data_IF_748591417171
#
_entry.id   IF_748591417171
#
_cell.length_a   1.000
_cell.length_b   1.000
_cell.length_c   1.000
_cell.angle_alpha   90.00
_cell.angle_beta   90.00
_cell.angle_gamma   90.00
#
_symmetry.space_group_name_H-M   'P 1'
#
loop_
_entity.id
_entity.type
_entity.pdbx_description
1 polymer ?
#
# COMPACT_ATOMS: atom_id res chain seq x y z
N UNK A 1 -8.02 18.13 -20.80
CA UNK A 1 -8.31 16.86 -19.35
C UNK A 1 -7.04 16.30 -19.56
N UNK A 2 -5.92 16.77 -19.09
CA UNK A 2 -4.88 15.75 -19.63
C UNK A 2 -4.25 14.88 -18.11
N UNK A 3 -4.78 14.91 -17.08
CA UNK A 3 -4.43 14.43 -16.09
C UNK A 3 -5.11 12.88 -15.58
N UNK A 4 -4.51 11.65 -16.43
CA UNK A 4 -5.05 10.21 -16.08
C UNK A 4 -5.10 9.85 -15.08
N UNK A 5 -5.01 10.44 -14.02
CA UNK A 5 -5.26 10.18 -12.61
C UNK A 5 -6.28 10.70 -11.79
N UNK A 6 -6.81 11.54 -12.80
CA UNK A 6 -8.50 12.19 -12.60
C UNK A 6 -9.59 11.36 -13.53
N UNK A 7 -9.25 10.52 -14.60
CA UNK A 7 -10.59 10.21 -15.35
C UNK A 7 -11.37 8.90 -14.35
N UNK A 8 -12.15 8.62 -14.92
CA UNK A 8 -13.75 7.42 -14.12
C UNK A 8 -12.44 6.73 -13.95
N UNK A 9 -12.44 5.57 -13.41
CA UNK A 9 -12.26 4.70 -12.94
C UNK A 9 -11.94 3.28 -13.86
N UNK A 10 -13.50 3.09 -14.45
CA UNK A 10 -14.18 2.37 -15.78
C UNK A 10 -13.28 2.34 -16.57
N UNK A 11 -13.14 3.69 -17.20
CA UNK A 11 -12.60 3.72 -18.84
C UNK A 11 -10.71 3.72 -18.40
N UNK A 12 -10.12 3.84 -17.59
CA UNK A 12 -9.00 3.57 -16.74
C UNK A 12 -8.67 2.24 -17.11
N UNK A 13 -9.26 1.37 -16.74
CA UNK A 13 -8.80 -0.37 -16.61
C UNK A 13 -9.90 -0.70 -17.86
N UNK A 14 -10.11 -0.20 -18.94
CA UNK A 14 -10.38 -1.18 -19.78
C UNK A 14 -9.57 -1.59 -20.28
N UNK A 15 -8.58 -0.57 -20.81
CA UNK A 15 -7.21 -2.13 -21.71
C UNK A 15 -6.66 -2.46 -20.30
N UNK A 16 -6.66 -2.32 -18.87
CA UNK A 16 -6.33 -3.53 -18.02
C UNK A 16 -6.81 -4.55 -17.99
N UNK A 17 -8.71 -4.68 -18.07
CA UNK A 17 -9.23 -6.28 -18.10
C UNK A 17 -8.90 -6.59 -19.54
N UNK A 18 -8.96 -6.18 -20.79
CA UNK A 18 -8.48 -6.48 -22.26
C UNK A 18 -6.96 -7.50 -21.88
N UNK A 19 -5.89 -6.72 -20.71
CA UNK A 19 -4.80 -7.39 -20.63
C UNK A 19 -4.71 -8.71 -19.65
N UNK A 20 -5.36 -8.27 -18.86
CA UNK A 20 -5.85 -9.57 -17.83
C UNK A 20 -7.01 -10.73 -18.31
N UNK A 21 -7.93 -10.50 -19.74
CA UNK A 21 -8.96 -11.23 -20.42
C UNK A 21 -7.19 -12.21 -21.62
N UNK A 22 -6.97 -11.64 -22.09
CA UNK A 22 -5.81 -12.09 -23.29
C UNK A 22 -4.83 -12.69 -22.16
N UNK A 23 -4.02 -12.80 -21.17
CA UNK A 23 -3.54 -13.53 -20.16
C UNK A 23 -3.90 -14.78 -19.96
N UNK A 24 -5.45 -14.65 -19.72
CA UNK A 24 -6.53 -15.92 -18.54
C UNK A 24 -6.34 -16.84 -20.00
N UNK A 25 -7.04 -16.29 -20.77
CA UNK A 25 -7.23 -17.13 -22.24
C UNK A 25 -5.98 -17.87 -22.43
N UNK A 26 -5.01 -17.28 -22.38
CA UNK A 26 -3.65 -17.93 -22.05
C UNK A 26 -2.93 -19.08 -21.32
N UNK A 27 -3.77 -18.57 -20.21
CA UNK A 27 -3.33 -19.71 -18.74
C UNK A 27 -4.51 -20.71 -19.34
N UNK A 28 -5.47 -20.73 -20.18
CA UNK A 28 -6.64 -21.78 -19.67
C UNK A 28 -7.49 -21.59 -18.15
N UNK A 29 -7.28 -20.35 -17.49
CA UNK A 29 -7.95 -20.22 -16.42
C UNK A 29 -7.71 -18.60 -15.98
N UNK A 30 -9.36 -18.17 -16.02
CA UNK A 30 -9.28 -16.66 -15.84
C UNK A 30 -8.85 -16.58 -14.29
N UNK A 31 -8.44 -16.90 -13.44
CA UNK A 31 -7.66 -16.56 -12.11
C UNK A 31 -6.52 -17.43 -11.56
N UNK A 32 -5.78 -17.33 -13.21
CA UNK A 32 -4.44 -17.71 -13.13
C UNK A 32 -3.87 -17.19 -12.00
N UNK A 33 -3.75 -15.92 -11.97
CA UNK A 33 -2.58 -14.57 -10.69
C UNK A 33 -3.10 -15.19 -9.47
N UNK A 34 -4.20 -15.47 -9.14
CA UNK A 34 -4.36 -16.61 -8.19
C UNK A 34 -2.98 -17.61 -7.07
N UNK A 35 -2.43 -18.25 -8.17
CA UNK A 35 -1.38 -18.77 -7.92
C UNK A 35 -0.07 -18.16 -7.73
N UNK A 36 0.17 -16.90 -8.20
CA UNK A 36 1.34 -16.94 -8.59
C UNK A 36 1.77 -16.21 -7.24
N UNK A 37 1.47 -16.30 -5.64
CA UNK A 37 1.80 -16.00 -4.72
C UNK A 37 0.90 -16.86 -3.99
N UNK A 38 1.66 -18.52 -3.66
CA UNK A 38 0.37 -19.38 -3.02
C UNK A 38 0.63 -19.13 -1.54
N UNK A 39 1.93 -18.39 -1.45
CA UNK A 39 1.49 -17.73 0.42
C UNK A 39 0.62 -16.75 0.73
N UNK A 40 -0.14 -16.02 0.05
CA UNK A 40 -1.04 -15.36 0.12
C UNK A 40 -2.21 -15.33 -0.75
N UNK A 41 -3.18 -15.17 0.37
CA UNK A 41 -5.19 -15.71 -0.14
C UNK A 41 -5.14 -14.65 -1.32
N UNK A 42 -5.41 -15.22 -2.18
CA UNK A 42 -5.91 -14.65 -3.59
C UNK A 42 -4.57 -14.30 -4.66
N UNK A 43 -3.44 -14.73 -3.91
CA UNK A 43 -2.14 -14.17 -4.98
C UNK A 43 -1.90 -12.73 -4.07
N UNK A 44 -3.13 -12.21 -3.17
CA UNK A 44 -2.74 -10.87 -2.39
C UNK A 44 -3.44 -9.67 -4.00
N UNK A 45 -4.43 -10.12 -4.51
CA UNK A 45 -5.82 -9.58 -4.96
C UNK A 45 -6.49 -9.24 -4.27
N UNK A 46 -7.42 -9.66 -3.14
CA UNK A 46 -8.10 -8.70 -2.48
C UNK A 46 -8.05 -10.11 -1.04
N UNK A 47 -8.54 -9.28 0.16
CA UNK A 47 -8.64 -10.31 1.15
C UNK A 47 -7.22 -10.95 2.14
N UNK A 48 -6.85 -10.49 1.95
CA UNK A 48 -4.98 -10.54 2.52
C UNK A 48 -4.92 -10.73 3.73
N UNK A 49 -4.59 -10.85 4.50
CA UNK A 49 -4.19 -10.47 6.09
C UNK A 49 -3.01 -10.11 6.09
N UNK A 50 -3.18 -8.79 6.33
CA UNK A 50 -1.58 -7.84 6.42
C UNK A 50 -0.47 -8.67 7.93
N UNK A 51 -1.17 -9.32 8.87
CA UNK A 51 -0.38 -9.74 9.62
C UNK A 51 0.37 -10.74 9.21
N UNK A 52 -0.44 -12.09 8.65
CA UNK A 52 -0.11 -12.87 7.58
C UNK A 52 1.46 -12.79 6.56
N UNK A 53 1.41 -11.60 5.56
CA UNK A 53 2.02 -11.18 4.54
C UNK A 53 3.38 -10.66 5.98
N UNK A 54 3.28 -9.82 6.66
CA UNK A 54 4.51 -9.44 7.61
C UNK A 54 5.15 -10.14 7.92
N UNK A 55 4.59 -11.40 8.49
CA UNK A 55 5.09 -12.22 9.16
C UNK A 55 6.36 -13.30 8.20
N UNK A 56 5.67 -12.72 6.62
CA UNK A 56 6.83 -13.41 6.13
C UNK A 56 8.07 -12.36 5.79
N UNK A 57 8.01 -11.17 5.97
CA UNK A 57 9.32 -10.52 5.93
C UNK A 57 10.49 -10.22 7.22
N UNK A 58 11.39 -10.31 6.53
CA UNK A 58 12.42 -10.22 8.02
C UNK A 58 12.47 -9.20 8.73
N UNK A 59 12.28 -9.90 9.94
CA UNK A 59 12.50 -9.21 11.35
C UNK A 59 13.08 -7.37 11.24
N UNK A 60 14.30 -7.60 10.69
CA UNK A 60 14.92 -6.49 10.70
C UNK A 60 14.68 -5.36 9.84
N UNK A 61 14.01 -5.69 8.75
CA UNK A 61 13.13 -4.84 8.23
C UNK A 61 11.98 -4.36 8.30
N UNK A 62 11.01 -5.06 9.46
CA UNK A 62 9.59 -4.68 9.63
C UNK A 62 10.10 -3.42 11.10
N UNK A 63 9.06 -2.77 10.67
CA UNK A 63 8.36 -1.72 12.37
C UNK A 63 7.91 -2.86 13.48
N UNK A 64 8.01 -2.66 14.82
CA UNK A 64 7.55 -3.25 15.81
C UNK A 64 5.95 -3.59 15.24
N UNK A 65 5.40 -4.33 15.54
CA UNK A 65 4.28 -4.57 15.34
C UNK A 65 3.20 -5.78 16.13
N UNK A 66 2.05 -5.24 16.93
CA UNK A 66 1.54 -6.04 17.60
C UNK A 66 0.20 -6.59 16.81
N UNK A 67 -0.45 -7.80 16.38
CA UNK A 67 -1.72 -8.37 16.05
C UNK A 67 -2.56 -8.25 17.08
N UNK A 68 -3.69 -7.83 17.08
CA UNK A 68 -4.74 -7.80 17.92
C UNK A 68 -6.42 -8.25 17.80
N UNK A 69 -6.33 -9.41 18.59
CA UNK A 69 -7.93 -9.85 18.22
C UNK A 69 -8.99 -9.14 18.55
N UNK A 70 -10.10 -8.96 17.74
CA UNK A 70 -11.24 -8.99 17.54
C UNK A 70 -12.15 -8.74 19.48
N UNK A 71 -11.66 -10.13 19.71
CA UNK A 71 -11.95 -10.41 21.32
C UNK A 71 -11.48 -10.65 22.51
N UNK A 72 -10.47 -9.29 22.68
CA UNK A 72 -9.45 -9.25 23.53
C UNK A 72 -9.84 -8.08 24.29
N UNK A 73 -9.39 -8.41 25.41
CA UNK A 73 -9.74 -7.29 26.94
C UNK A 73 -8.88 -6.04 26.42
N UNK A 74 -9.24 -4.95 27.17
CA UNK A 74 -8.59 -3.98 27.02
C UNK A 74 -7.43 -3.92 28.01
N UNK A 75 -7.63 -4.15 29.13
CA UNK A 75 -6.32 -5.02 29.67
C UNK A 75 -5.39 -5.17 29.14
N UNK A 76 -5.50 -6.57 28.67
CA UNK A 76 -4.66 -7.57 27.44
C UNK A 76 -4.26 -6.27 26.11
N UNK A 77 -5.13 -5.56 25.58
CA UNK A 77 -4.44 -4.70 24.81
C UNK A 77 -3.37 -3.92 25.06
N UNK A 78 -3.27 -3.12 26.69
CA UNK A 78 -2.59 -2.45 26.99
C UNK A 78 -1.07 -3.49 27.47
N UNK A 79 -1.39 -4.57 28.12
CA UNK A 79 -0.45 -4.95 28.23
C UNK A 79 0.49 -5.93 27.02
N UNK A 80 -0.35 -6.48 25.82
CA UNK A 80 0.67 -6.83 24.87
C UNK A 80 1.35 -5.11 24.33
N UNK A 81 1.00 -3.71 24.27
CA UNK A 81 1.52 -2.81 23.76
C UNK A 81 2.97 -2.37 24.44
N UNK A 82 2.50 -2.51 26.01
CA UNK A 82 3.74 -2.57 26.81
C UNK A 82 4.95 -3.47 26.64
N UNK A 83 4.62 -4.52 26.62
CA UNK A 83 5.39 -5.42 26.81
C UNK A 83 6.44 -5.82 24.93
N UNK A 84 5.44 -5.28 23.69
CA UNK A 84 6.34 -4.90 22.73
C UNK A 84 7.39 -3.78 22.70
N UNK A 85 7.24 -3.23 23.89
CA UNK A 85 7.79 -1.67 24.09
C UNK A 85 7.53 -1.08 22.97
N UNK A 86 6.21 -0.80 22.17
CA UNK A 86 5.54 0.14 21.58
C UNK A 86 5.52 1.67 22.26
N UNK A 87 5.36 2.77 21.63
CA UNK A 87 5.74 4.08 22.03
C UNK A 87 4.78 4.79 20.89
N UNK A 88 4.17 5.94 21.75
CA UNK A 88 3.22 6.81 20.60
C UNK A 88 4.11 8.03 20.02
N UNK A 89 3.72 8.20 18.96
CA UNK A 89 2.49 7.90 18.15
C UNK A 89 2.79 6.12 17.83
N UNK A 90 1.58 5.35 17.87
CA UNK A 90 1.67 4.20 16.92
C UNK A 90 0.49 4.18 15.67
N UNK A 91 0.49 3.68 14.76
CA UNK A 91 -0.36 3.30 13.76
C UNK A 91 -1.06 2.67 14.03
N UNK A 92 -2.89 2.43 13.76
CA UNK A 92 -3.57 1.22 14.15
C UNK A 92 -4.03 1.25 12.69
N UNK A 93 -4.58 -0.10 11.96
CA UNK A 93 -4.73 -0.37 10.46
C UNK A 93 -5.58 -1.97 10.56
N UNK A 94 -6.72 -2.28 10.27
CA UNK A 94 -7.60 -3.09 10.36
C UNK A 94 -6.32 -4.47 9.64
N UNK A 95 -6.48 -5.62 9.95
CA UNK A 95 -5.89 -6.63 8.97
C UNK A 95 -5.96 -7.03 7.74
N UNK A 96 -7.29 -6.82 7.60
CA UNK A 96 -7.95 -6.95 6.31
C UNK A 96 -8.50 -5.50 5.90
N UNK A 97 -8.15 -5.40 4.67
CA UNK A 97 -8.90 -4.02 4.24
C UNK A 97 -7.73 -3.07 3.29
N UNK A 98 -8.12 -2.33 2.27
CA UNK A 98 -7.25 -1.92 1.32
C UNK A 98 -7.34 -0.20 1.62
N UNK A 99 -6.41 0.42 0.62
CA UNK A 99 -6.48 1.74 0.38
C UNK A 99 -7.05 2.72 1.70
N UNK A 100 -6.08 2.42 2.63
CA UNK A 100 -5.83 3.21 4.03
C UNK A 100 -7.63 2.97 4.74
N UNK A 101 -7.88 2.28 4.51
CA UNK A 101 -9.48 2.40 5.21
C UNK A 101 -9.32 1.99 6.51
N UNK A 102 -9.81 2.32 7.78
CA UNK A 102 -9.50 2.89 8.91
C UNK A 102 -8.62 2.82 9.57
N UNK A 103 -6.77 3.20 8.65
CA UNK A 103 -6.04 3.92 8.93
C UNK A 103 -5.64 5.23 9.95
N UNK A 104 -5.01 4.55 10.99
CA UNK A 104 -5.54 5.88 12.00
C UNK A 104 -4.23 6.11 12.71
N UNK A 105 -3.77 7.55 12.70
CA UNK A 105 -2.22 7.69 13.77
C UNK A 105 -2.90 7.78 15.18
N UNK A 106 -2.08 7.06 15.85
CA UNK A 106 -2.94 6.99 17.51
C UNK A 106 -1.18 7.65 17.87
N UNK A 107 -2.31 8.97 18.65
CA UNK A 107 -0.90 10.10 19.28
C UNK A 107 -0.83 9.70 20.85
N UNK A 108 -1.88 8.62 21.46
CA UNK A 108 -1.62 8.68 22.92
C UNK A 108 -2.83 7.56 23.56
N UNK A 109 -2.70 7.41 25.15
CA UNK A 109 -3.36 6.24 25.42
C UNK A 109 -5.21 6.46 25.17
N UNK A 110 -5.69 7.33 25.00
CA UNK A 110 -6.90 7.80 25.33
C UNK A 110 -7.35 7.93 23.67
N UNK A 111 -6.77 8.12 22.77
CA UNK A 111 -6.51 7.71 20.78
C UNK A 111 -6.77 6.21 20.58
N UNK A 112 -6.00 5.49 21.52
CA UNK A 112 -6.13 4.46 21.28
C UNK A 112 -7.30 3.51 21.57
N UNK A 113 -7.90 3.79 23.11
CA UNK A 113 -9.07 3.46 23.37
C UNK A 113 -10.10 4.06 22.67
N UNK A 114 -9.85 5.14 22.21
CA UNK A 114 -11.23 5.65 21.50
C UNK A 114 -11.33 3.98 20.17
N UNK A 115 -10.24 4.25 19.60
CA UNK A 115 -10.11 3.32 18.28
C UNK A 115 -10.23 1.66 18.69
N UNK A 116 -9.93 1.37 19.07
CA UNK A 116 -10.28 0.14 19.64
C UNK A 116 -11.95 -0.13 20.05
N UNK A 117 -12.43 0.46 20.84
CA UNK A 117 -14.02 0.62 21.08
C UNK A 117 -15.10 1.06 19.51
N UNK A 118 -14.65 1.94 18.88
CA UNK A 118 -14.91 2.03 17.93
C UNK A 118 -14.74 0.86 16.47
N UNK A 119 -13.91 -0.19 16.48
CA UNK A 119 -13.58 -1.20 16.08
C UNK A 119 -13.26 -2.48 16.57
N UNK A 120 -14.73 -3.47 16.04
CA UNK A 120 -14.83 -4.31 16.55
C UNK A 120 -14.38 -5.66 15.71
N UNK A 121 -13.28 -5.83 15.19
CA UNK A 121 -12.49 -6.25 14.01
C UNK A 121 -11.09 -6.82 14.61
N UNK A 122 -10.31 -7.51 13.97
CA UNK A 122 -8.68 -8.08 14.23
C UNK A 122 -7.90 -6.92 13.30
N UNK A 123 -7.19 -6.37 14.32
CA UNK A 123 -6.35 -5.32 13.36
C UNK A 123 -5.04 -5.13 14.61
N UNK A 124 -3.96 -4.13 13.70
CA UNK A 124 -2.70 -3.94 13.83
C UNK A 124 -2.38 -3.18 14.69
N UNK A 125 -1.48 -2.99 15.56
CA UNK A 125 -0.69 -2.12 16.54
C UNK A 125 0.65 -1.71 15.85
N UNK A 126 0.79 -0.84 15.16
CA UNK A 126 2.25 -0.87 14.27
C UNK A 126 3.58 0.36 14.87
N UNK A 127 4.50 0.38 15.48
CA UNK A 127 5.65 1.37 15.41
C UNK A 127 5.32 2.74 14.17
N UNK A 128 5.26 3.72 14.56
CA UNK A 128 5.34 5.30 13.57
C UNK A 128 6.52 5.01 13.15
N UNK A 129 6.64 4.83 12.20
CA UNK A 129 8.50 4.96 11.17
C UNK A 129 8.31 6.55 10.75
N UNK A 130 9.05 7.22 11.34
CA UNK A 130 9.55 8.50 11.37
C UNK A 130 10.41 8.68 10.38
N UNK A 131 10.61 7.91 9.48
CA UNK A 131 11.48 8.46 8.59
C UNK A 131 11.26 9.02 7.11
N UNK A 132 12.79 10.38 6.29
CA UNK A 132 12.31 11.00 5.72
C UNK A 132 11.70 10.64 4.24
N UNK A 133 12.26 9.82 4.04
CA UNK A 133 11.76 9.17 2.53
C UNK A 133 10.51 8.31 2.42
N UNK A 134 9.20 7.97 2.03
CA UNK A 134 8.62 7.14 1.77
C UNK A 134 8.55 6.63 -0.01
N UNK A 135 8.53 5.11 0.12
CA UNK A 135 8.37 4.74 -1.19
C UNK A 135 7.93 3.56 -1.36
N UNK A 136 7.54 3.25 -2.74
CA UNK A 136 6.75 2.10 -2.94
C UNK A 136 7.83 1.43 -4.03
N UNK A 137 8.44 0.33 -3.86
CA UNK A 137 8.97 -0.44 -4.98
C UNK A 137 8.58 -1.91 -5.28
N UNK A 138 8.35 -1.98 -6.41
CA UNK A 138 8.00 -2.89 -6.99
C UNK A 138 9.18 -4.30 -7.39
N UNK A 139 8.47 -5.38 -7.16
CA UNK A 139 9.85 -6.46 -7.17
C UNK A 139 9.11 -7.39 -7.63
N UNK A 140 9.47 -8.45 -8.57
CA UNK A 140 9.25 -9.87 -8.71
C UNK A 140 10.44 -10.74 -8.88
N UNK A 141 11.06 -11.85 -8.99
CA UNK A 141 11.42 -13.43 -9.26
C UNK A 141 10.33 -14.08 -9.36
N UNK A 142 11.24 -15.59 -10.16
CA UNK A 142 10.76 -16.35 -10.32
C UNK A 142 10.78 -17.46 -9.62
N UNK A 143 9.76 -18.64 -9.18
CA UNK A 143 10.40 -19.60 -8.58
C UNK A 143 11.48 -20.27 -8.82
N UNK A 144 12.03 -20.83 -8.39
CA UNK A 144 13.29 -21.53 -7.76
C UNK A 144 14.33 -20.71 -8.58
N UNK A 145 14.01 -19.48 -8.73
CA UNK A 145 14.99 -18.56 -9.47
C UNK A 145 15.98 -17.68 -7.93
N UNK A 146 17.25 -17.66 -8.31
CA UNK A 146 18.36 -17.10 -7.21
C UNK A 146 18.28 -15.50 -7.30
N UNK A 147 17.72 -14.98 -8.55
CA UNK A 147 17.94 -13.70 -8.13
C UNK A 147 16.45 -13.11 -8.64
N UNK A 148 15.66 -11.73 -8.73
CA UNK A 148 14.85 -11.28 -9.18
C UNK A 148 15.15 -9.67 -9.52
N UNK A 149 13.82 -8.83 -9.85
CA UNK A 149 14.23 -7.32 -10.64
C UNK A 149 12.99 -6.65 -9.99
N UNK A 150 13.40 -5.48 -9.60
CA UNK A 150 12.93 -4.41 -9.53
C UNK A 150 12.76 -3.83 -10.90
N UNK A 151 11.03 -3.64 -10.52
CA UNK A 151 10.31 -2.95 -12.38
C UNK A 151 9.88 -1.62 -12.08
N UNK A 152 9.69 -1.21 -10.59
CA UNK A 152 9.13 0.05 -9.90
C UNK A 152 9.45 0.45 -8.95
N UNK A 153 10.08 2.07 -8.95
CA UNK A 153 10.34 2.42 -7.92
C UNK A 153 9.49 3.67 -8.11
N UNK A 154 8.76 4.13 -6.91
CA UNK A 154 7.98 5.95 -6.77
C UNK A 154 8.18 5.93 -5.43
N UNK A 155 8.21 7.56 -5.43
CA UNK A 155 8.68 7.99 -3.75
C UNK A 155 7.23 8.97 -3.93
N UNK A 156 6.76 8.83 -2.94
CA UNK A 156 5.95 9.57 -1.96
C UNK A 156 6.06 10.54 -1.50
N UNK A 157 5.70 11.57 -2.31
CA UNK A 157 5.33 12.99 -1.28
C UNK A 157 3.88 13.36 -0.85
N UNK A 158 3.99 13.38 0.56
CA UNK A 158 2.77 14.10 1.38
C UNK A 158 2.30 15.42 0.69
N UNK A 159 0.97 14.86 0.88
CA UNK A 159 0.31 16.62 0.55
C UNK A 159 0.04 17.57 1.63
N UNK A 160 1.11 18.38 1.14
CA UNK A 160 1.10 19.95 1.66
C UNK A 160 1.32 20.99 1.04
N UNK A 161 1.09 21.95 1.58
CA UNK A 161 1.14 23.50 1.24
C UNK A 161 2.04 24.18 1.75
N UNK A 162 2.48 25.51 1.26
CA UNK A 162 3.10 26.28 1.55
C UNK A 162 2.26 27.92 1.92
N UNK A 163 2.44 28.55 3.08
CA UNK A 163 2.10 29.76 3.62
C UNK A 163 2.84 30.68 2.44
N UNK A 164 1.50 31.74 2.58
CA UNK A 164 2.04 33.15 1.80
C UNK A 164 1.86 34.25 2.51
N UNK A 165 1.44 34.26 4.47
CA UNK A 165 1.01 34.60 5.87
C UNK A 165 -0.14 35.83 5.39
N UNK A 166 -0.89 35.21 4.41
CA UNK A 166 -2.11 36.15 3.70
C UNK A 166 -3.18 34.92 3.92
N UNK A 167 -3.21 34.41 3.28
CA UNK A 167 -4.55 33.17 3.07
C UNK A 167 -4.06 31.97 3.81
N UNK A 168 -5.69 31.69 4.24
CA UNK A 168 -5.74 30.31 4.90
C UNK A 168 -5.47 29.20 4.53
N UNK A 169 -5.74 28.53 5.04
CA UNK A 169 -5.08 26.87 4.92
C UNK A 169 -6.18 26.33 3.82
N UNK A 170 -7.62 26.71 3.78
CA UNK A 170 -8.95 26.77 2.89
C UNK A 170 -8.54 27.42 1.76
N UNK A 171 -8.08 28.34 2.07
CA UNK A 171 -7.59 29.06 0.27
C UNK A 171 -6.54 28.67 -0.58
N UNK A 172 -5.12 28.12 0.26
CA UNK A 172 -4.27 27.53 -0.48
C UNK A 172 -4.68 26.07 -1.05
N UNK A 173 -5.69 25.87 -0.03
CA UNK A 173 -5.82 24.04 -0.53
C UNK A 173 -6.78 24.51 -1.93
N UNK A 174 -7.96 25.66 -2.22
CA UNK A 174 -8.54 25.56 -3.23
C UNK A 174 -7.79 26.06 -4.61
N UNK A 175 -6.61 26.81 -4.32
CA UNK A 175 -5.87 27.52 -5.28
C UNK A 175 -4.90 26.18 -5.82
N UNK A 176 -4.12 24.81 -5.08
CA UNK A 176 -3.14 24.49 -5.44
C UNK A 176 -4.43 22.85 -5.99
N UNK A 177 -4.19 22.28 -7.09
CA UNK A 177 -5.32 21.08 -7.87
C UNK A 177 -5.17 20.45 -7.14
N UNK A 178 -4.57 19.49 -6.58
CA UNK A 178 -4.22 18.38 -6.04
C UNK A 178 -5.28 18.38 -4.47
N UNK A 179 -4.79 19.75 -4.01
CA UNK A 179 -5.33 19.87 -2.19
C UNK A 179 -6.69 20.37 -2.07
N UNK A 180 -7.33 20.76 -3.55
CA UNK A 180 -8.31 20.79 -3.93
C UNK A 180 -9.13 20.00 -3.73
N UNK A 181 -9.34 19.12 -4.23
CA UNK A 181 -9.90 17.99 -4.23
C UNK A 181 -9.91 17.12 -2.60
N UNK A 182 -8.96 17.34 -1.72
CA UNK A 182 -9.31 16.99 -0.66
C UNK A 182 -9.80 17.61 0.47
N UNK A 183 -10.79 18.92 -0.25
CA UNK A 183 -11.37 20.23 0.65
C UNK A 183 -12.48 19.74 1.51
N UNK A 184 -12.92 18.89 0.28
CA UNK A 184 -14.68 18.31 1.07
C UNK A 184 -14.16 17.56 2.43
N UNK A 185 -13.31 16.71 2.57
CA UNK A 185 -12.92 15.70 3.34
C UNK A 185 -12.28 16.63 4.69
N UNK A 186 -11.21 17.26 4.20
CA UNK A 186 -11.19 18.35 5.70
C UNK A 186 -11.75 19.66 6.19
N UNK A 187 -12.97 19.85 5.26
CA UNK A 187 -14.46 20.16 6.04
C UNK A 187 -14.65 19.81 7.16
N UNK A 188 -14.85 18.29 6.75
CA UNK A 188 -15.45 17.37 7.68
C UNK A 188 -14.83 16.92 8.95
N UNK A 189 -13.86 16.80 8.53
CA UNK A 189 -12.46 16.06 9.31
C UNK A 189 -11.42 17.01 10.40
N UNK A 190 -11.28 18.05 9.64
CA UNK A 190 -10.35 19.27 10.09
C UNK A 190 -10.62 20.47 10.47
N UNK A 191 -11.98 21.01 10.77
CA UNK A 191 -12.66 21.89 10.32
C UNK A 191 -11.55 23.41 10.78
N UNK A 192 -11.16 22.85 11.69
CA UNK A 192 -10.15 23.68 12.82
C UNK A 192 -9.26 24.41 11.78
N UNK A 193 -8.13 23.51 11.18
CA UNK A 193 -6.85 23.84 10.22
C UNK A 193 -7.03 24.78 9.65
N UNK A 194 -8.27 24.63 8.60
CA UNK A 194 -8.72 25.32 7.48
C UNK A 194 -8.51 26.58 7.52
N UNK A 195 -9.02 27.59 9.07
CA UNK A 195 -9.04 28.71 9.67
C UNK A 195 -7.86 29.27 9.46
N UNK A 196 -6.51 28.41 9.81
CA UNK A 196 -5.35 29.25 9.80
C UNK A 196 -4.85 29.60 8.77
N UNK A 197 -4.11 31.15 9.02
CA UNK A 197 -3.31 31.57 7.87
C UNK A 197 -1.43 30.91 8.26
N UNK A 198 -0.92 29.87 8.02
CA UNK A 198 0.45 29.46 7.90
C UNK A 198 1.70 31.16 7.42
N UNK A 199 2.35 31.24 8.06
CA UNK A 199 3.50 32.29 7.85
C UNK A 199 4.03 32.20 6.52
N UNK A 200 4.48 33.17 5.90
CA UNK A 200 5.48 32.79 4.68
C UNK A 200 6.30 32.15 4.33
N UNK A 201 6.32 31.08 4.04
CA UNK A 201 7.43 29.61 3.33
C UNK A 201 7.35 28.39 4.28
N UNK A 202 6.16 28.72 5.74
CA UNK A 202 6.05 27.50 6.40
C UNK A 202 5.53 26.57 5.72
N UNK A 203 5.59 25.32 5.60
CA UNK A 203 5.05 24.07 4.97
C UNK A 203 4.04 23.56 6.34
N UNK A 204 2.98 23.72 5.32
CA UNK A 204 1.92 22.51 6.39
C UNK A 204 1.61 21.35 5.80
N UNK A 205 2.23 20.36 6.25
CA UNK A 205 1.65 19.06 5.82
C UNK A 205 0.07 19.04 6.08
N UNK A 206 -0.26 18.25 5.22
CA UNK A 206 -1.93 18.58 5.11
C UNK A 206 -2.12 16.74 5.78
N UNK A 207 -1.76 15.75 4.73
CA UNK A 207 -2.26 14.94 4.76
C UNK A 207 -0.66 13.89 4.75
N UNK A 208 -0.53 13.31 5.94
CA UNK A 208 0.93 12.83 6.86
C UNK A 208 1.01 10.83 6.52
N UNK A 209 -0.58 11.08 5.93
CA UNK A 209 -0.38 9.23 5.44
C UNK A 209 0.03 9.11 3.67
N UNK A 210 0.82 8.03 2.89
CA UNK A 210 1.43 8.14 1.86
C UNK A 210 0.42 7.61 0.96
N UNK A 211 -1.02 7.64 0.51
CA UNK A 211 -2.07 6.95 0.25
C UNK A 211 -2.61 7.99 -1.07
N UNK A 212 -2.15 7.74 -2.62
CA UNK A 212 -2.36 8.69 -3.57
C UNK A 212 -3.72 8.79 -3.34
N UNK A 213 -4.70 8.18 -3.07
CA UNK A 213 -6.10 8.57 -3.04
C UNK A 213 -6.53 9.98 -1.53
N UNK A 214 -5.67 9.87 -0.70
CA UNK A 214 -5.66 11.11 0.07
C UNK A 214 -4.81 12.04 -0.61
N UNK A 215 -4.08 12.38 -1.47
CA UNK A 215 -3.36 13.55 -1.92
C UNK A 215 -1.98 13.76 -1.89
N UNK A 216 -1.76 12.10 -1.34
CA UNK A 216 -0.38 11.96 -1.65
C UNK A 216 0.43 11.64 -3.61
N UNK A 217 1.50 12.68 -3.51
CA UNK A 217 2.13 12.61 -4.78
C UNK A 217 3.23 11.62 -5.11
N UNK A 218 2.51 11.00 -5.83
CA UNK A 218 3.52 9.45 -6.75
C UNK A 218 4.11 9.63 -7.41
N UNK A 219 5.89 9.88 -7.15
CA UNK A 219 6.42 10.04 -8.63
C UNK A 219 7.33 8.82 -8.80
N UNK A 220 7.73 9.09 -10.02
CA UNK A 220 8.62 8.46 -11.62
C UNK A 220 9.96 8.23 -10.39
N UNK A 221 10.43 7.01 -9.39
CA UNK A 221 11.64 6.77 -9.02
C UNK A 221 12.70 5.58 -9.44
N UNK A 222 12.07 5.75 -11.43
CA UNK A 222 12.57 4.46 -11.79
C UNK A 222 14.56 4.67 -11.92
N UNK A 223 14.82 5.96 -12.35
CA UNK A 223 16.00 6.01 -12.33
C UNK A 223 17.46 5.41 -10.85
N UNK A 224 16.44 5.48 -9.82
CA UNK A 224 16.96 4.74 -8.94
C UNK A 224 17.50 2.99 -9.16
N UNK A 225 16.90 2.57 -9.84
CA UNK A 225 16.90 1.27 -10.08
C UNK A 225 18.34 0.73 -10.64
N UNK A 226 19.03 -0.30 -9.90
CA UNK A 226 20.40 -0.19 -10.59
C UNK A 226 20.21 -2.06 -9.86
N UNK A 227 22.04 -2.39 -9.86
CA UNK A 227 22.33 -3.61 -9.25
C UNK A 227 22.31 -3.41 -7.94
N UNK A 228 22.48 -2.63 -7.17
CA UNK A 228 22.37 -2.57 -5.61
C UNK A 228 20.96 -2.55 -5.40
N UNK A 229 20.11 -1.60 -5.99
CA UNK A 229 18.43 -1.59 -5.29
C UNK A 229 17.87 -3.23 -5.29
N UNK A 230 18.57 -3.71 -6.89
CA UNK A 230 17.94 -5.14 -7.01
C UNK A 230 18.88 -6.68 -5.82
N UNK A 231 19.89 -5.99 -5.47
CA UNK A 231 20.15 -7.06 -4.43
C UNK A 231 19.78 -6.52 -3.20
N UNK A 232 19.41 -5.58 -2.44
CA UNK A 232 18.36 -5.34 -1.58
C UNK A 232 17.22 -6.12 -1.63
N UNK A 233 16.64 -6.03 -2.45
CA UNK A 233 15.37 -6.38 -2.27
C UNK A 233 15.09 -7.66 -3.12
N UNK A 234 16.49 -8.67 -3.27
CA UNK A 234 16.00 -10.14 -3.15
C UNK A 234 16.47 -10.50 -1.92
N UNK A 235 17.28 -10.05 -1.42
CA UNK A 235 17.69 -10.56 -0.11
C UNK A 235 16.56 -10.42 0.83
N UNK A 236 15.39 -9.46 0.50
CA UNK A 236 14.50 -9.39 1.69
C UNK A 236 13.43 -10.71 1.15
N UNK A 237 13.64 -10.45 -0.15
CA UNK A 237 12.26 -11.16 -1.54
C UNK A 237 12.28 -12.91 -1.15
N UNK A 238 13.83 -13.16 -1.35
CA UNK A 238 14.20 -14.92 -0.92
C UNK A 238 13.72 -15.48 0.54
N UNK A 239 13.68 -14.68 1.80
CA UNK A 239 13.00 -14.72 2.60
C UNK A 239 11.67 -15.05 2.80
N UNK A 240 11.30 -14.19 1.56
CA UNK A 240 9.32 -14.56 1.61
C UNK A 240 9.03 -15.97 0.53
N UNK A 241 9.29 -16.95 1.09
CA UNK A 241 8.70 -18.19 0.96
C UNK A 241 7.01 -18.10 0.12
N UNK A 242 7.38 -18.87 -0.97
CA UNK A 242 6.10 -18.77 -1.68
C UNK A 242 5.82 -17.24 -2.30
N UNK A 243 6.12 -16.36 -2.27
CA UNK A 243 5.56 -14.56 -2.66
C UNK A 243 7.18 -14.63 -3.60
N UNK A 244 6.69 -14.29 -4.98
CA UNK A 244 7.12 -14.26 -5.82
C UNK A 244 7.23 -12.78 -6.56
N UNK A 245 5.39 -11.96 -6.65
CA UNK A 245 5.56 -10.93 -7.36
C UNK A 245 4.71 -9.70 -5.90
N UNK A 246 5.06 -8.40 -6.62
CA UNK A 246 4.27 -7.30 -5.22
C UNK A 246 5.38 -6.38 -5.31
N UNK A 247 4.75 -5.99 -4.35
CA UNK A 247 4.79 -4.12 -4.05
C UNK A 247 5.60 -4.13 -2.67
N UNK A 248 6.57 -3.68 -1.85
CA UNK A 248 7.28 -3.09 -0.77
C UNK A 248 6.63 -1.93 -0.57
N UNK A 249 5.86 -1.38 0.23
CA UNK A 249 5.62 0.03 0.54
C UNK A 249 6.25 0.33 2.05
N UNK A 250 7.61 0.90 2.13
CA UNK A 250 8.46 0.90 2.95
C UNK A 250 8.91 2.68 3.34
N UNK A 251 9.47 2.55 4.14
CA UNK A 251 10.17 4.32 4.88
C UNK A 251 11.85 4.18 4.89
N UNK A 252 12.53 4.92 4.68
CA UNK A 252 13.88 4.82 4.96
C UNK A 252 14.80 6.28 4.83
N UNK A 253 15.61 6.26 5.45
CA UNK A 253 16.45 7.62 5.80
C UNK A 253 16.93 8.28 4.64
N UNK A 254 17.47 7.63 3.53
CA UNK A 254 18.01 7.66 2.22
C UNK A 254 17.49 6.81 1.17
N UNK A 255 17.58 7.53 -0.17
CA UNK A 255 17.79 6.07 -1.54
C UNK A 255 19.47 5.52 -1.28
N UNK A 256 20.31 6.41 -0.49
CA UNK A 256 21.86 5.84 -0.99
C UNK A 256 22.05 5.02 0.36
N UNK A 257 21.37 5.26 1.59
CA UNK A 257 20.71 3.96 2.69
C UNK A 257 20.45 2.82 2.65
N UNK A 258 19.37 3.02 1.77
CA UNK A 258 18.33 2.06 1.11
C UNK A 258 19.40 1.11 -0.06
N UNK A 259 20.23 1.73 -1.03
CA UNK A 259 20.99 1.39 -1.87
C UNK A 259 22.20 0.37 -0.80
N UNK A 260 22.59 0.30 0.30
CA UNK A 260 23.70 -0.23 0.95
C UNK A 260 23.14 -1.16 1.74
N UNK A 261 21.70 -1.30 1.98
CA UNK A 261 20.85 -2.49 2.35
C UNK A 261 20.36 -2.33 3.73
N UNK A 262 20.52 -1.01 4.09
CA UNK A 262 20.47 -0.16 5.65
C UNK A 262 19.40 1.16 5.86
N UNK A 263 19.08 1.40 6.63
CA UNK A 263 18.30 2.21 7.01
C UNK A 263 16.89 2.21 6.62
N UNK A 264 15.61 1.18 6.36
CA UNK A 264 14.44 1.27 5.92
C UNK A 264 13.80 0.13 6.87
N UNK A 265 12.61 0.48 6.79
CA UNK A 265 11.59 -0.46 7.14
C UNK A 265 10.62 -0.45 6.83
N UNK A 266 9.65 -1.43 6.03
CA UNK A 266 9.00 -1.97 5.21
C UNK A 266 7.60 -2.21 5.77
N UNK A 267 6.11 -1.24 5.75
CA UNK A 267 5.15 -1.11 6.60
C UNK A 267 3.84 -2.21 6.24
N UNK A 268 4.44 -2.23 4.89
CA UNK A 268 3.11 -2.90 4.33
C UNK A 268 3.93 -3.56 2.87
N UNK A 269 3.31 -4.64 2.55
CA UNK A 269 3.51 -5.41 1.01
C UNK A 269 2.08 -5.87 0.62
N UNK A 270 2.22 -5.28 -0.84
CA UNK A 270 1.33 -5.85 -1.84
C UNK A 270 1.67 -6.58 -2.56
N UNK A 271 0.34 -8.05 -3.38
CA UNK A 271 0.35 -8.40 -4.04
C UNK A 271 0.32 -8.51 -5.17
N UNK A 272 -0.49 -9.49 -5.90
CA UNK A 272 -0.88 -9.40 -7.24
C UNK A 272 -1.77 -8.08 -7.41
N UNK A 273 -2.62 -7.57 -6.38
CA UNK A 273 -3.58 -5.92 -6.50
C UNK A 273 -2.83 -5.12 -6.87
N UNK A 274 -1.50 -5.20 -6.65
CA UNK A 274 -0.51 -3.88 -6.68
C UNK A 274 0.00 -3.71 -8.52
N UNK A 275 -0.27 -2.66 -8.34
CA UNK A 275 0.07 -1.91 -9.69
C UNK A 275 1.60 -1.13 -9.55
N UNK A 276 2.36 -0.88 -10.58
CA UNK A 276 3.75 -0.27 -10.34
C UNK A 276 3.31 1.57 -10.05
N UNK A 277 3.61 1.33 -9.01
CA UNK A 277 3.35 3.01 -8.38
C UNK A 277 3.76 4.00 -9.48
N UNK A 278 5.14 3.75 -10.00
CA UNK A 278 5.39 5.01 -11.22
C UNK A 278 4.72 5.35 -12.02
N UNK A 279 3.51 4.71 -12.58
CA UNK A 279 2.76 5.12 -13.72
C UNK A 279 1.79 6.25 -13.00
N UNK A 280 1.70 6.19 -11.89
CA UNK A 280 0.48 7.25 -11.28
C UNK A 280 1.35 8.93 -11.53
N UNK A 281 2.67 8.79 -11.57
CA UNK A 281 3.33 10.24 -11.90
C UNK A 281 2.34 11.12 -13.35
N UNK A 282 2.55 12.35 -12.53
CA UNK A 282 1.55 13.53 -13.65
C UNK A 282 2.31 13.17 -14.62
N UNK A 283 3.94 13.25 -14.85
CA UNK A 283 4.60 13.67 -15.80
C UNK A 283 5.10 12.35 -16.73
N UNK A 284 4.78 11.25 -16.02
CA UNK A 284 4.44 9.88 -16.90
C UNK A 284 3.69 9.64 -18.19
N UNK A 285 4.49 9.59 -19.20
CA UNK A 285 3.49 9.44 -20.41
C UNK A 285 2.02 8.50 -20.01
N UNK A 286 1.43 9.12 -21.08
CA UNK A 286 0.03 7.81 -20.74
C UNK A 286 0.05 6.25 -21.59
N UNK A 287 0.49 6.69 -22.65
CA UNK A 287 0.50 5.11 -23.12
C UNK A 287 2.33 4.31 -22.80
N UNK A 288 3.10 5.06 -21.92
CA UNK A 288 4.06 3.89 -20.99
C UNK A 288 3.34 3.53 -20.17
N UNK A 289 2.41 4.18 -19.32
CA UNK A 289 1.36 3.35 -18.36
C UNK A 289 1.36 1.73 -18.74
N UNK A 290 0.33 2.24 -19.74
CA UNK A 290 0.17 0.72 -20.34
C UNK A 290 0.87 -0.13 -20.85
N UNK A 291 1.80 0.35 -21.32
CA UNK A 291 3.20 -0.32 -21.90
C UNK A 291 3.85 -1.31 -20.57
N UNK A 292 3.67 -0.46 -19.69
CA UNK A 292 4.05 -1.19 -17.84
C UNK A 292 3.09 -1.89 -17.55
N UNK A 293 2.12 -1.39 -17.11
CA UNK A 293 0.41 -2.14 -16.59
C UNK A 293 0.72 -4.13 -17.95
N UNK A 294 0.86 -4.01 -18.84
CA UNK A 294 0.83 -5.38 -19.58
C UNK A 294 2.02 -5.42 -19.65
N UNK A 295 3.07 -5.60 -19.22
CA UNK A 295 4.66 -6.11 -19.26
C UNK A 295 4.42 -6.47 -17.62
N UNK A 296 3.75 -6.01 -16.80
CA UNK A 296 3.57 -6.70 -15.34
C UNK A 296 2.50 -7.65 -15.79
N UNK A 297 1.37 -7.76 -16.18
CA UNK A 297 0.89 -8.89 -16.70
C UNK A 297 1.40 -10.06 -17.09
N UNK A 298 2.35 -9.73 -18.19
CA UNK A 298 3.17 -10.72 -18.83
C UNK A 298 4.06 -11.37 -17.82
N UNK A 299 4.86 -10.93 -16.77
CA UNK A 299 5.33 -11.58 -15.92
C UNK A 299 4.78 -12.14 -14.98
N UNK A 300 3.43 -11.64 -14.27
CA UNK A 300 2.60 -12.28 -13.40
C UNK A 300 2.09 -13.87 -14.17
N UNK A 301 1.76 -13.64 -15.59
CA UNK A 301 1.43 -14.83 -16.39
C UNK A 301 2.53 -15.90 -16.43
N UNK A 302 4.01 -15.50 -16.86
CA UNK A 302 5.22 -16.25 -16.76
C UNK A 302 5.67 -16.69 -15.77
N UNK A 303 5.34 -16.01 -14.13
CA UNK A 303 5.59 -16.44 -12.89
C UNK A 303 4.51 -17.68 -12.74
N UNK A 304 3.33 -17.71 -12.84
CA UNK A 304 2.03 -18.19 -13.07
C UNK A 304 2.55 -19.81 -13.98
N UNK A 305 2.92 -19.60 -15.04
CA UNK A 305 3.22 -20.88 -15.49
C UNK A 305 4.23 -21.89 -15.00
N UNK A 306 5.41 -21.37 -14.42
CA UNK A 306 6.09 -22.33 -13.57
C UNK A 306 5.76 -22.56 -12.40
N UNK A 307 4.67 -22.04 -11.83
CA UNK A 307 3.93 -22.14 -10.28
C UNK A 307 3.01 -23.48 -11.33
N UNK A 308 2.32 -23.26 -11.87
CA UNK A 308 1.73 -24.42 -12.73
C UNK A 308 2.13 -25.70 -12.94
N UNK A 309 3.49 -25.94 -13.30
CA UNK A 309 4.11 -27.10 -13.73
C UNK A 309 4.95 -27.62 -12.20
N UNK A 310 5.11 -27.05 -11.54
CA UNK A 310 5.04 -27.07 -9.66
C UNK A 310 3.77 -27.52 -9.08
N UNK A 311 2.59 -28.07 -10.18
CA UNK A 311 1.32 -28.42 -9.37
C UNK A 311 0.15 -27.38 -9.06
N UNK A 312 0.82 -26.12 -8.60
CA UNK A 312 -0.30 -24.87 -8.58
C UNK A 312 -1.56 -24.94 -9.20
N UNK A 313 -2.74 -24.44 -8.48
CA UNK A 313 -3.73 -23.89 -9.54
C UNK A 313 -4.46 -22.62 -9.73
N UNK A 314 -4.52 -21.97 -10.14
CA UNK A 314 -5.42 -20.73 -10.36
C UNK A 314 -6.94 -21.30 -10.07
N UNK A 315 -7.29 -20.09 -9.24
CA UNK A 315 -8.53 -20.67 -8.69
C UNK A 315 -9.55 -21.02 -9.37
N UNK A 316 -10.41 -21.81 -8.92
CA UNK A 316 -11.63 -21.44 -9.90
C UNK A 316 -12.51 -20.64 -9.65
N UNK A 317 -14.06 -20.63 -10.49
CA UNK A 317 -15.10 -19.81 -10.22
C UNK A 317 -15.42 -19.42 -8.76
N UNK A 318 -16.07 -20.87 -8.43
CA UNK A 318 -16.81 -21.28 -7.17
C UNK A 318 -15.89 -20.86 -5.70
N UNK A 319 -15.03 -21.09 -6.21
CA UNK A 319 -13.98 -20.63 -4.92
C UNK A 319 -14.00 -19.25 -4.72
N UNK A 320 -13.43 -18.42 -5.87
CA UNK A 320 -13.54 -17.01 -6.31
C UNK A 320 -14.45 -16.47 -5.67
N UNK A 321 -16.42 -17.01 -5.94
CA UNK A 321 -17.32 -16.45 -5.61
C UNK A 321 -17.55 -16.38 -4.22
N UNK A 322 -17.32 -17.68 -3.43
CA UNK A 322 -17.13 -17.64 -2.01
C UNK A 322 -15.58 -17.27 -1.34
N UNK A 323 -14.90 -16.88 -1.96
CA UNK A 323 -13.99 -16.15 -1.19
C UNK A 323 -14.44 -14.50 -1.42
N UNK A 324 -15.02 -14.29 -2.03
CA UNK A 324 -15.51 -12.88 -2.06
C UNK A 324 -17.30 -12.69 -1.95
N UNK A 325 -18.06 -13.58 -1.92
CA UNK A 325 -19.03 -13.22 -0.80
C UNK A 325 -18.34 -13.34 0.78
N UNK A 326 -17.55 -13.88 1.60
CA UNK A 326 -17.04 -13.71 2.59
C UNK A 326 -16.10 -12.22 2.71
N UNK A 327 -15.41 -11.86 1.66
CA UNK A 327 -14.73 -10.63 1.90
C UNK A 327 -16.18 -9.40 1.77
N UNK A 328 -16.31 -9.48 0.90
CA UNK A 328 -17.74 -8.46 0.94
C UNK A 328 -18.74 -8.65 1.81
N UNK A 329 -18.61 -9.66 2.97
CA UNK A 329 -19.76 -10.03 4.57
C UNK A 329 -18.69 -9.04 5.32
N UNK A 330 -17.47 -9.20 4.75
CA UNK A 330 -16.83 -8.41 6.12
C UNK A 330 -16.08 -6.92 6.25
N UNK A 331 -16.38 -6.46 4.48
CA UNK A 331 -16.10 -5.07 4.15
C UNK A 331 -17.77 -4.51 4.61
N UNK A 332 -18.98 -5.43 4.68
CA UNK A 332 -19.97 -4.88 4.67
C UNK A 332 -20.51 -4.26 6.68
N UNK A 333 -19.40 -5.38 7.04
CA UNK A 333 -19.52 -5.53 8.84
C UNK A 333 -18.21 -4.14 9.42
N UNK A 334 -17.47 -3.81 8.06
CA UNK A 334 -16.95 -2.72 8.52
C UNK A 334 -17.90 -1.00 8.40
N UNK A 335 -18.32 -1.02 7.61
CA UNK A 335 -19.15 0.27 7.08
C UNK A 335 -20.25 0.18 8.71
N UNK A 336 -19.88 0.59 9.34
CA UNK A 336 -20.49 1.35 10.87
C UNK A 336 -21.80 2.26 9.87
N UNK A 337 -22.74 1.75 9.60
CA UNK A 337 -23.38 3.24 9.25
C UNK A 337 -23.30 4.09 9.55
N UNK A 338 -22.58 5.04 8.69
CA UNK A 338 -22.99 6.57 8.63
C UNK A 338 -24.15 7.03 8.42
#
# INVERSE_FOLDING_TARGET
MTNWEYWPLYIVNIPVIVFWLWFAIRARKLFFFSAVNPAIETGGMWGESKHGILKRIPKSHLPVTVFIKKEITEKMLFEKIKTAGLSYPVIAKPDIGERGMLVSKIKNKKGLLAYFNSNKIDFLIQEYIDLPVELAVMHHRFPGAKEGKVTSVCIKETLKIIGDGKSTVLQLMEAYPRAKLQVARFKKQFPKILKTVPEKGKKVELEPIGNHCRGTRFLNGNKYIDGQLNKVFDGVAMQMKDVYYGRFDMKCKSIEDLKNGGGFKIMEYNGIGAEPAHIYDPAYPFFKKYKDIYAHWKIIYEIYKVQKIKGEKGMGLGEVAARLKTYLGYMRSLDFNE
#
